data_IF_123537293511
#
_entry.id   IF_123537293511
#
_cell.length_a   1.000
_cell.length_b   1.000
_cell.length_c   1.000
_cell.angle_alpha   90.00
_cell.angle_beta   90.00
_cell.angle_gamma   90.00
#
_symmetry.space_group_name_H-M   'P 1'
#
loop_
_entity.id
_entity.type
_entity.pdbx_description
1 polymer ?
#
# COMPACT_ATOMS: atom_id res chain seq x y z
N UNK A 1 18.14 12.62 -13.95
CA UNK A 1 17.10 12.55 -13.19
C UNK A 1 16.49 11.16 -12.58
N UNK A 2 16.47 11.48 -11.31
CA UNK A 2 16.19 9.91 -10.13
C UNK A 2 14.65 10.14 -10.05
N UNK A 3 14.03 9.04 -10.60
CA UNK A 3 12.39 8.98 -10.16
C UNK A 3 12.21 7.26 -8.86
N UNK A 4 11.82 7.89 -7.84
CA UNK A 4 10.88 6.74 -6.87
C UNK A 4 9.97 6.78 -7.05
N UNK A 5 8.76 5.66 -7.26
CA UNK A 5 7.76 4.83 -7.08
C UNK A 5 7.46 4.53 -5.97
N UNK A 6 6.73 5.26 -4.84
CA UNK A 6 5.81 4.77 -3.69
C UNK A 6 4.48 4.23 -4.17
N UNK A 7 4.44 3.32 -3.75
CA UNK A 7 3.09 2.26 -4.14
C UNK A 7 2.62 2.09 -2.72
N UNK A 8 1.46 2.51 -2.13
CA UNK A 8 0.64 2.52 -0.70
C UNK A 8 -0.41 2.05 -0.80
N UNK A 9 -1.02 0.68 -0.15
CA UNK A 9 -2.04 -0.05 0.06
C UNK A 9 -2.45 -0.61 -1.36
N UNK A 10 -3.96 -0.55 -1.93
CA UNK A 10 -4.28 -0.86 -3.47
C UNK A 10 -3.20 0.05 -4.25
N UNK A 11 -2.23 1.26 -4.22
CA UNK A 11 -1.51 1.59 -5.05
C UNK A 11 -0.29 1.13 -5.17
N UNK A 12 -0.26 0.03 -4.75
CA UNK A 12 0.58 -1.07 -5.22
C UNK A 12 0.24 -1.74 -6.67
N UNK A 13 -0.64 -1.88 -6.74
CA UNK A 13 -1.34 -2.91 -7.94
C UNK A 13 -1.45 -1.46 -8.59
N UNK A 14 -1.92 -0.73 -8.51
CA UNK A 14 -2.47 0.71 -8.94
C UNK A 14 -1.03 1.05 -10.07
N UNK A 15 0.05 1.27 -9.10
CA UNK A 15 1.49 1.53 -10.16
C UNK A 15 1.77 0.24 -11.06
N UNK A 16 1.66 -1.14 -10.24
CA UNK A 16 2.15 -1.71 -11.61
C UNK A 16 1.19 -2.23 -12.57
N UNK A 17 -0.10 -1.87 -12.40
CA UNK A 17 -1.26 -1.75 -13.42
C UNK A 17 -0.92 -0.98 -14.98
N UNK A 18 -0.60 0.03 -14.26
CA UNK A 18 -0.13 1.38 -15.09
C UNK A 18 0.95 1.27 -15.70
N UNK A 19 2.29 0.51 -14.92
CA UNK A 19 3.35 0.52 -15.72
C UNK A 19 3.73 -0.49 -16.55
N UNK A 20 2.84 -1.60 -16.73
CA UNK A 20 2.53 -1.98 -17.78
C UNK A 20 2.15 -1.22 -19.10
N UNK A 21 1.11 -0.74 -19.00
CA UNK A 21 1.15 0.61 -19.75
C UNK A 21 2.08 1.57 -20.54
N UNK A 22 2.77 2.09 -19.13
CA UNK A 22 3.15 3.40 -19.69
C UNK A 22 5.35 3.11 -19.96
N UNK A 23 5.43 1.64 -19.80
CA UNK A 23 7.04 1.51 -19.79
C UNK A 23 7.69 1.89 -18.75
N UNK A 24 7.13 2.02 -17.43
CA UNK A 24 7.66 2.98 -16.22
C UNK A 24 8.85 1.89 -15.65
N UNK A 25 10.23 2.74 -16.01
CA UNK A 25 10.94 1.88 -15.47
C UNK A 25 11.51 3.21 -14.40
N UNK A 26 11.18 2.82 -13.12
CA UNK A 26 11.75 3.77 -12.16
C UNK A 26 13.36 3.40 -11.72
N UNK A 27 14.15 4.09 -10.91
CA UNK A 27 15.18 4.06 -10.74
C UNK A 27 14.95 3.65 -9.15
N UNK A 28 14.06 3.57 -8.42
CA UNK A 28 13.57 2.78 -6.84
C UNK A 28 11.70 2.70 -7.02
N UNK A 29 11.95 1.77 -6.52
CA UNK A 29 10.18 1.06 -6.63
C UNK A 29 9.83 0.89 -5.06
N UNK A 30 9.34 1.31 -4.17
CA UNK A 30 9.09 0.79 -2.84
C UNK A 30 7.61 0.52 -2.53
N UNK A 31 7.31 -0.83 -2.20
CA UNK A 31 5.79 -0.82 -2.22
C UNK A 31 5.57 -0.94 -0.22
N UNK A 32 4.58 -0.50 -0.11
CA UNK A 32 4.02 -0.06 1.35
C UNK A 32 2.55 -0.72 2.21
N UNK A 33 2.60 -1.21 2.46
CA UNK A 33 1.43 -2.05 2.94
C UNK A 33 0.34 -2.56 1.99
N UNK A 34 0.59 -2.83 1.30
CA UNK A 34 0.06 -2.98 0.12
C UNK A 34 0.68 -4.62 -0.74
N UNK A 35 0.21 -5.04 -1.37
CA UNK A 35 0.40 -6.53 -2.74
C UNK A 35 -0.22 -5.65 -3.60
N UNK A 36 0.56 -6.08 -5.16
CA UNK A 36 0.09 -6.51 -6.56
C UNK A 36 -1.42 -7.66 -6.66
N UNK A 37 -2.02 -7.61 -5.47
CA UNK A 37 -3.34 -8.82 -4.91
C UNK A 37 -3.80 -8.20 -4.25
N UNK A 38 -4.85 -6.55 -4.34
CA UNK A 38 -5.25 -6.40 -3.35
C UNK A 38 -6.37 -7.00 -2.35
N UNK A 39 -7.16 -7.76 -3.25
CA UNK A 39 -8.37 -8.48 -2.71
C UNK A 39 -8.20 -10.12 -3.24
N UNK A 40 -7.34 -11.13 -2.19
CA UNK A 40 -7.15 -11.79 -2.35
C UNK A 40 -6.98 -12.66 -0.91
N UNK A 41 -7.30 -13.73 -0.76
CA UNK A 41 -7.85 -14.35 0.55
C UNK A 41 -6.39 -14.51 1.00
N UNK A 42 -5.33 -15.45 0.06
CA UNK A 42 -3.81 -15.57 0.60
C UNK A 42 -2.77 -14.15 0.74
N UNK A 43 -2.60 -13.02 -0.08
CA UNK A 43 -1.99 -11.91 -0.44
C UNK A 43 -2.53 -10.80 -0.35
N UNK A 44 -3.83 -10.43 -0.09
CA UNK A 44 -4.39 -9.00 0.27
C UNK A 44 -5.18 -8.94 1.22
N UNK A 45 -6.35 -8.47 0.74
CA UNK A 45 -7.38 -7.85 1.77
C UNK A 45 -8.34 -8.79 1.54
N UNK A 46 -8.81 -10.08 2.31
CA UNK A 46 -9.28 -10.92 2.40
C UNK A 46 -10.68 -10.73 1.51
N UNK A 47 -11.47 -11.50 0.01
CA UNK A 47 -12.47 -11.10 -0.23
C UNK A 47 -13.73 -10.58 0.23
N UNK A 48 -14.23 -11.79 1.60
CA UNK A 48 -15.32 -11.45 1.73
C UNK A 48 -14.99 -9.83 2.92
N UNK A 49 -14.47 -9.68 3.04
CA UNK A 49 -13.79 -8.29 3.89
C UNK A 49 -13.83 -6.89 2.63
N UNK A 50 -13.35 -7.32 2.03
CA UNK A 50 -12.87 -6.22 0.83
C UNK A 50 -14.95 -5.79 0.19
N UNK A 51 -15.31 -7.09 -0.47
CA UNK A 51 -16.78 -6.91 -0.76
C UNK A 51 -18.14 -6.96 0.27
N UNK A 52 -17.41 -6.69 1.41
CA UNK A 52 -18.90 -6.41 2.77
C UNK A 52 -17.99 -4.85 2.38
N UNK A 53 -17.03 -4.47 2.54
CA UNK A 53 -16.99 -3.25 2.62
C UNK A 53 -17.54 -2.02 1.48
N UNK A 54 -17.39 -2.69 0.35
CA UNK A 54 -17.84 -2.35 -1.21
C UNK A 54 -19.31 -1.61 -0.74
N UNK A 55 -19.91 -2.78 -0.39
CA UNK A 55 -21.57 -3.33 0.16
C UNK A 55 -22.06 -2.00 0.79
N UNK A 56 -21.61 -2.18 1.67
CA UNK A 56 -22.15 -1.63 2.91
C UNK A 56 -21.38 -0.14 3.28
N UNK A 57 -20.96 0.69 2.20
CA UNK A 57 -20.25 1.81 1.88
C UNK A 57 -20.99 3.28 2.53
N UNK A 58 -20.70 3.53 3.75
CA UNK A 58 -21.27 4.87 4.44
C UNK A 58 -20.05 5.36 5.13
N UNK A 59 -20.71 7.09 5.55
CA UNK A 59 -20.29 7.36 6.60
C UNK A 59 -19.35 6.83 8.03
N UNK A 60 -20.35 5.51 8.81
CA UNK A 60 -19.37 4.72 9.98
C UNK A 60 -18.48 3.98 9.27
N UNK A 61 -19.09 3.27 8.16
CA UNK A 61 -17.97 2.15 7.40
C UNK A 61 -16.56 2.89 7.14
N UNK A 62 -16.67 4.72 6.95
CA UNK A 62 -15.79 5.24 6.42
C UNK A 62 -14.68 5.48 7.50
N UNK A 63 -15.19 5.96 8.41
CA UNK A 63 -14.73 6.18 9.56
C UNK A 63 -13.68 5.41 10.51
N UNK A 64 -14.65 3.97 10.61
CA UNK A 64 -13.94 2.54 10.85
C UNK A 64 -12.61 2.12 10.12
N UNK A 65 -12.74 2.44 8.99
CA UNK A 65 -11.95 2.36 7.97
C UNK A 65 -10.31 3.22 8.53
N UNK A 66 -10.51 4.73 8.86
CA UNK A 66 -9.76 5.60 9.17
C UNK A 66 -9.05 5.08 10.63
N UNK A 67 -10.51 4.73 11.11
CA UNK A 67 -9.53 4.25 12.79
C UNK A 67 -8.44 2.85 12.40
N UNK A 68 -9.14 1.77 11.08
CA UNK A 68 -7.84 0.70 11.02
C UNK A 68 -6.81 1.42 10.60
N UNK A 69 -6.60 2.29 9.37
CA UNK A 69 -5.91 3.10 9.16
C UNK A 69 -4.63 3.73 9.48
N UNK A 70 -5.15 4.06 10.61
CA UNK A 70 -4.14 4.53 12.35
C UNK A 70 -3.63 3.16 13.28
N UNK A 71 -4.82 2.61 13.26
CA UNK A 71 -4.79 1.57 14.58
C UNK A 71 -5.06 2.05 15.85
N UNK A 72 -5.05 3.33 16.31
CA UNK A 72 -5.20 4.08 17.15
C UNK A 72 -5.95 5.63 17.33
N UNK A 73 -7.15 5.74 17.91
CA UNK A 73 -7.80 7.08 18.15
C UNK A 73 -7.02 8.22 18.39
N UNK A 74 -6.41 8.19 19.31
CA UNK A 74 -5.22 9.51 19.17
C UNK A 74 -4.49 9.60 17.86
N UNK A 75 -4.18 8.77 17.35
CA UNK A 75 -3.01 8.66 16.00
C UNK A 75 -3.74 9.28 14.71
N UNK A 76 -5.37 8.78 14.80
CA UNK A 76 -5.77 8.85 13.97
C UNK A 76 -7.00 10.59 13.94
N UNK A 77 -6.84 10.89 15.30
CA UNK A 77 -7.40 12.43 15.54
C UNK A 77 -5.65 13.62 15.57
N UNK A 78 -4.69 12.87 15.45
CA UNK A 78 -3.31 13.54 15.58
C UNK A 78 -3.38 14.04 14.01
N UNK A 79 -3.50 13.06 12.78
CA UNK A 79 -3.62 13.56 11.82
C UNK A 79 -5.04 13.25 10.91
N UNK A 80 -5.63 14.23 11.24
CA UNK A 80 -7.00 13.96 10.88
C UNK A 80 -6.71 15.18 9.44
N UNK A 81 -5.93 15.34 9.30
CA UNK A 81 -5.39 16.59 8.21
C UNK A 81 -4.75 15.75 6.81
N UNK A 82 -4.24 14.53 7.14
CA UNK A 82 -3.94 13.39 6.49
C UNK A 82 -5.12 12.86 5.65
N UNK A 83 -6.55 13.09 6.18
CA UNK A 83 -7.59 12.41 5.81
C UNK A 83 -8.01 12.72 4.59
N UNK A 84 -8.31 12.30 3.44
CA UNK A 84 -8.82 12.99 2.33
C UNK A 84 -10.02 13.28 2.52
N UNK A 85 -10.90 14.85 2.27
CA UNK A 85 -11.75 15.41 1.84
C UNK A 85 -12.48 15.07 0.83
N UNK A 86 -12.37 13.50 0.42
CA UNK A 86 -13.45 13.69 -0.81
C UNK A 86 -14.66 13.13 -0.30
N UNK A 87 -16.22 13.30 -1.27
CA UNK A 87 -17.01 12.81 -1.02
C UNK A 87 -17.57 11.34 -0.85
N UNK A 88 -18.32 10.53 -0.07
CA UNK A 88 -18.63 9.11 0.02
C UNK A 88 -18.96 8.25 -1.29
N UNK A 89 -19.68 9.50 -2.21
CA UNK A 89 -19.84 8.87 -3.50
C UNK A 89 -18.61 8.52 -4.72
N UNK A 90 -17.34 9.57 -4.39
CA UNK A 90 -16.29 9.86 -5.18
C UNK A 90 -15.06 8.25 -4.13
N UNK A 91 -15.52 8.18 -3.01
CA UNK A 91 -14.75 6.85 -2.20
C UNK A 91 -15.63 5.34 -3.27
N UNK A 92 -16.80 5.47 -2.97
CA UNK A 92 -17.66 4.33 -3.87
C UNK A 92 -17.03 4.21 -5.09
N UNK A 93 -16.98 5.18 -5.96
CA UNK A 93 -16.74 5.18 -7.11
C UNK A 93 -15.64 4.69 -7.81
N UNK A 94 -14.80 5.23 -6.77
CA UNK A 94 -13.02 4.45 -6.98
C UNK A 94 -12.82 3.38 -6.78
N UNK A 95 -13.76 3.15 -5.33
CA UNK A 95 -13.24 1.34 -5.16
C UNK A 95 -14.13 0.30 -6.07
N UNK A 96 -15.69 0.65 -6.75
CA UNK A 96 -16.14 -0.18 -7.70
C UNK A 96 -15.16 -0.21 -8.92
N UNK A 97 -14.56 0.75 -9.03
CA UNK A 97 -13.87 0.83 -10.40
C UNK A 97 -12.57 -0.33 -10.03
N UNK A 98 -11.82 0.06 -8.97
CA UNK A 98 -10.76 -0.74 -8.51
C UNK A 98 -11.07 -1.82 -8.73
N UNK A 99 -11.96 -2.47 -7.49
CA UNK A 99 -12.22 -3.94 -7.80
C UNK A 99 -12.89 -4.48 -9.11
N UNK A 100 -13.39 -3.55 -10.08
CA UNK A 100 -13.82 -4.52 -11.76
C UNK A 100 -12.08 -4.39 -12.36
N UNK A 101 -11.42 -3.60 -12.28
CA UNK A 101 -10.08 -3.94 -12.70
C UNK A 101 -9.15 -4.68 -11.91
N UNK A 102 -8.83 -4.92 -10.63
CA UNK A 102 -8.28 -5.92 -9.93
C UNK A 102 -8.55 -7.69 -10.35
N UNK A 103 -9.78 -8.14 -10.65
CA UNK A 103 -10.30 -8.99 -10.53
C UNK A 103 -9.98 -9.54 -12.60
N UNK A 104 -9.53 -8.19 -13.36
CA UNK A 104 -8.65 -8.66 -14.77
C UNK A 104 -7.07 -9.52 -14.49
N UNK A 105 -6.94 -9.52 -15.54
CA UNK A 105 -5.83 -10.25 -15.67
C UNK A 105 -4.96 -9.52 -16.27
N UNK A 106 -3.90 -9.09 -15.73
CA UNK A 106 -2.53 -8.33 -16.41
C UNK A 106 -1.01 -9.55 -16.60
N UNK A 107 -0.36 -8.66 -17.20
CA UNK A 107 1.04 -9.20 -17.40
C UNK A 107 1.79 -8.66 -15.94
N UNK A 108 2.31 -9.47 -14.85
CA UNK A 108 3.08 -8.53 -13.89
C UNK A 108 4.39 -8.99 -14.23
N UNK A 109 5.07 -7.82 -14.98
CA UNK A 109 6.72 -7.46 -15.29
C UNK A 109 6.98 -6.47 -14.44
N UNK A 110 6.19 -5.79 -13.20
CA UNK A 110 6.50 -5.09 -12.25
C UNK A 110 7.65 -5.56 -11.16
N UNK A 111 8.63 -5.23 -10.79
CA UNK A 111 9.36 -5.50 -10.07
C UNK A 111 9.19 -4.73 -8.60
N UNK A 112 9.26 -4.87 -7.72
CA UNK A 112 9.73 -3.73 -6.75
C UNK A 112 10.91 -4.05 -5.99
N UNK A 113 11.45 -2.86 -5.76
CA UNK A 113 12.84 -3.00 -5.24
C UNK A 113 12.58 -3.01 -3.45
N UNK A 114 12.09 -2.61 -3.26
CA UNK A 114 11.54 -3.15 -1.15
C UNK A 114 10.12 -2.53 -1.07
N UNK A 115 9.90 -3.42 -0.11
CA UNK A 115 8.60 -3.71 0.00
C UNK A 115 8.23 -3.36 1.68
N UNK A 116 7.86 -2.16 2.07
CA UNK A 116 7.55 -2.40 4.00
C UNK A 116 6.46 -2.65 4.28
N UNK A 117 6.31 -3.74 5.05
CA UNK A 117 5.50 -4.40 5.67
C UNK A 117 4.84 -4.37 7.14
N UNK A 118 4.06 -3.91 7.57
CA UNK A 118 3.49 -3.31 8.93
C UNK A 118 2.85 -4.24 9.84
N UNK A 119 3.31 -4.64 11.13
CA UNK A 119 2.96 -6.14 11.96
C UNK A 119 1.24 -5.54 12.53
N UNK A 120 1.17 -3.72 12.58
CA UNK A 120 -0.11 -3.75 13.31
C UNK A 120 -1.67 -3.05 12.21
N UNK A 121 -1.04 -3.61 10.81
CA UNK A 121 -1.56 -2.93 9.65
C UNK A 121 -3.27 -4.11 10.23
N UNK A 122 -4.38 -3.38 9.84
CA UNK A 122 -5.61 -3.97 10.24
C UNK A 122 -6.42 -3.90 9.05
N UNK A 123 -5.93 -3.01 7.38
CA UNK A 123 -6.52 -3.21 6.51
C UNK A 123 -5.97 -4.36 5.46
N UNK A 124 -4.83 -4.60 5.36
CA UNK A 124 -4.07 -5.55 4.66
C UNK A 124 -3.38 -6.60 5.83
N UNK A 125 -3.93 -7.40 6.34
CA UNK A 125 -3.18 -8.71 6.85
C UNK A 125 -1.60 -8.79 6.63
N UNK A 126 -1.07 -8.69 7.71
CA UNK A 126 0.45 -8.84 7.59
C UNK A 126 0.88 -10.26 7.14
N UNK A 127 0.56 -11.25 7.84
CA UNK A 127 0.55 -12.85 6.93
C UNK A 127 0.47 -12.74 5.93
N UNK A 128 -0.39 -12.09 5.28
CA UNK A 128 -0.90 -11.92 3.68
C UNK A 128 0.11 -11.39 2.76
N UNK A 129 0.48 -10.42 2.93
CA UNK A 129 1.73 -9.49 2.66
C UNK A 129 2.91 -10.43 2.63
N UNK A 130 3.33 -10.74 4.32
CA UNK A 130 4.60 -12.05 4.03
C UNK A 130 4.14 -13.14 3.04
N UNK A 131 2.92 -14.07 2.85
CA UNK A 131 2.69 -14.90 1.62
C UNK A 131 3.23 -14.38 0.49
N UNK A 132 2.80 -12.95 0.56
CA UNK A 132 3.51 -12.70 -1.08
C UNK A 132 4.85 -12.63 -1.48
N UNK A 133 5.35 -11.61 0.01
CA UNK A 133 6.33 -10.77 -0.61
C UNK A 133 7.49 -11.43 -0.36
N UNK A 134 7.38 -12.95 0.74
CA UNK A 134 8.70 -14.01 1.06
C UNK A 134 8.72 -14.84 -0.22
N UNK A 135 7.90 -14.74 -1.77
CA UNK A 135 7.77 -15.69 -2.48
C UNK A 135 8.58 -14.47 -3.48
N UNK A 136 9.12 -13.31 -3.61
CA UNK A 136 10.24 -12.78 -3.89
C UNK A 136 11.45 -12.20 -3.92
N UNK A 137 12.36 -12.96 -4.33
CA UNK A 137 13.34 -13.06 -3.87
C UNK A 137 14.25 -11.50 -4.20
N UNK A 138 13.68 -11.34 -5.50
CA UNK A 138 13.92 -10.05 -6.03
C UNK A 138 13.92 -8.29 -4.53
N UNK A 139 12.79 -8.52 -4.14
CA UNK A 139 12.42 -7.78 -3.47
C UNK A 139 13.10 -7.33 -2.22
N UNK A 140 13.41 -6.67 -1.55
CA UNK A 140 14.32 -6.05 -0.15
C UNK A 140 12.57 -6.08 1.18
N UNK A 141 12.46 -7.07 1.83
CA UNK A 141 11.78 -6.59 2.70
C UNK A 141 12.02 -5.91 4.14
N UNK A 142 11.30 -5.04 4.61
CA UNK A 142 11.14 -4.12 5.80
C UNK A 142 9.70 -4.46 6.14
N UNK A 143 10.18 -5.12 7.72
CA UNK A 143 9.20 -5.10 8.67
C UNK A 143 8.95 -3.88 9.78
N UNK A 144 8.13 -3.49 10.13
CA UNK A 144 7.92 -2.65 11.35
C UNK A 144 6.41 -2.45 12.13
N UNK A 145 6.74 -2.04 13.23
CA UNK A 145 5.39 -2.33 14.49
C UNK A 145 4.70 -1.08 14.06
N UNK A 146 3.77 -0.87 12.88
CA UNK A 146 3.22 0.45 12.23
C UNK A 146 1.96 0.34 12.07
N UNK A 147 0.57 1.24 11.96
CA UNK A 147 -0.41 0.57 11.58
C UNK A 147 -0.12 0.80 10.00
N UNK A 148 -1.62 1.16 9.12
CA UNK A 148 -1.43 0.70 7.88
C UNK A 148 -1.11 1.82 7.08
N UNK A 149 -1.33 2.97 7.92
CA UNK A 149 -0.37 4.36 7.36
C UNK A 149 0.94 4.55 7.95
N UNK A 150 1.69 4.25 7.45
CA UNK A 150 3.11 4.65 8.25
C UNK A 150 3.57 5.49 8.61
N UNK A 151 3.43 6.95 7.79
CA UNK A 151 4.06 7.87 7.01
C UNK A 151 4.36 8.66 8.03
N UNK A 152 3.20 8.78 9.24
CA UNK A 152 3.97 9.91 10.81
C UNK A 152 5.05 9.87 11.56
N UNK A 153 5.39 8.41 11.00
CA UNK A 153 6.92 7.81 11.56
C UNK A 153 8.49 8.85 11.10
N UNK A 154 8.30 9.66 9.59
CA UNK A 154 9.38 10.05 9.35
C UNK A 154 9.05 11.56 8.52
N UNK A 155 9.59 12.66 8.86
CA UNK A 155 9.46 13.94 8.61
C UNK A 155 9.05 14.00 7.17
N UNK A 156 9.66 13.47 6.21
CA UNK A 156 9.57 13.65 4.70
C UNK A 156 9.37 12.13 4.16
N UNK A 157 9.26 12.10 2.81
CA UNK A 157 9.53 11.25 1.81
C UNK A 157 10.92 10.63 2.06
N UNK A 158 12.31 11.79 1.97
CA UNK A 158 13.17 11.91 1.84
C UNK A 158 13.83 10.63 2.84
N UNK A 159 13.78 11.41 4.07
CA UNK A 159 13.77 10.34 4.95
C UNK A 159 13.31 8.70 5.74
N UNK A 160 12.07 8.96 4.85
CA UNK A 160 11.46 7.66 4.94
C UNK A 160 12.16 6.73 4.09
N UNK A 161 12.54 7.01 2.23
CA UNK A 161 13.70 6.21 1.65
C UNK A 161 14.56 6.13 1.90
N UNK A 162 15.19 6.86 2.46
CA UNK A 162 16.94 6.76 3.27
C UNK A 162 16.55 5.97 3.84
N UNK A 163 15.92 5.70 5.03
CA UNK A 163 15.57 4.54 6.65
C UNK A 163 15.09 3.24 5.44
N UNK A 164 14.22 3.34 4.66
CA UNK A 164 14.11 1.79 4.09
C UNK A 164 15.11 1.46 2.87
N UNK A 165 16.39 2.60 2.90
CA UNK A 165 17.33 1.75 1.56
C UNK A 165 17.99 0.90 2.65
N UNK A 166 18.57 1.96 4.00
CA UNK A 166 19.39 1.21 4.93
C UNK A 166 18.89 0.40 5.63
N UNK A 167 17.85 0.06 6.02
CA UNK A 167 16.98 -0.71 6.82
C UNK A 167 17.02 -1.91 6.05
N UNK A 168 16.67 -2.13 4.85
CA UNK A 168 16.83 -3.22 3.66
C UNK A 168 18.00 -3.60 2.92
N UNK A 169 18.93 -2.99 3.27
CA UNK A 169 20.36 -3.33 2.32
C UNK A 169 19.99 -3.04 1.38
N UNK A 170 19.58 -2.03 1.18
CA UNK A 170 19.11 -1.47 -0.21
C UNK A 170 20.24 -0.69 -0.79
N UNK A 171 21.28 -1.34 -1.82
CA UNK A 171 22.16 -0.72 -2.53
C UNK A 171 21.83 1.05 -3.02
N UNK A 172 21.84 2.04 -2.21
CA UNK A 172 21.48 3.06 -2.81
C UNK A 172 22.74 4.08 -3.21
N UNK A 173 23.89 3.23 -3.61
CA UNK A 173 24.99 4.59 -3.98
C UNK A 173 24.28 4.82 -5.72
N UNK A 174 23.57 4.12 -6.23
CA UNK A 174 22.78 4.63 -7.33
C UNK A 174 21.52 5.66 -7.42
N UNK A 175 21.27 6.24 -6.40
CA UNK A 175 20.21 6.99 -6.44
C UNK A 175 20.91 8.87 -6.09
N UNK A 176 22.21 8.57 -5.70
CA UNK A 176 22.89 9.93 -5.52
C UNK A 176 23.75 10.14 -6.77
#
# INVERSE_FOLDING_TARGET
RHITVIGWSMGVWAAEYMAASMNLKPDLSIAINGTPFPADNRYGIPLEVFEGTLNRLDDRVIYKYHLRLFGKKKVLEENIDKISARSLKSFTDELRWLYNRIMETYEKRYSWDISLICSEDRVFPFNNMLNYWNTRKETKLCSLALPHYPFFKWKSFREMVDFLCSESGYNSDLLH
#
